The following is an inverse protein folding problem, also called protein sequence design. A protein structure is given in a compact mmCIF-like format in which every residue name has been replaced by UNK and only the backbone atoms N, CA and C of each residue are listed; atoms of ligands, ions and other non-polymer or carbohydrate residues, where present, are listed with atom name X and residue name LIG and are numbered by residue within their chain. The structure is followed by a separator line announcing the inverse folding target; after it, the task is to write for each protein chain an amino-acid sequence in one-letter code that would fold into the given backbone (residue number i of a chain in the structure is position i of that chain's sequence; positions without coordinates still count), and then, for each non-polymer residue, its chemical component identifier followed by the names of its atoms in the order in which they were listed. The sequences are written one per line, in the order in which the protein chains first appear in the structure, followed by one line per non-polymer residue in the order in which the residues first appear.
data_IF_683030793695
#
_entry.id   IF_683030793695
#
_cell.length_a   1.000
_cell.length_b   1.000
_cell.length_c   1.000
_cell.angle_alpha   90.00
_cell.angle_beta   90.00
_cell.angle_gamma   90.00
#
_symmetry.space_group_name_H-M   'P 1'
#
loop_
_entity.id
_entity.type
_entity.pdbx_description
1 polymer ?
#
# COMPACT_ATOMS: atom_id res chain seq x y z
N UNK A 1 1.54 -15.17 -8.76
CA UNK A 1 2.36 -14.67 -8.03
C UNK A 1 2.46 -13.75 -7.33
N UNK A 2 3.63 -13.12 -6.15
CA UNK A 2 3.72 -12.91 -4.85
C UNK A 2 3.22 -11.48 -4.82
N UNK A 3 2.32 -11.02 -4.09
CA UNK A 3 1.46 -9.89 -3.53
C UNK A 3 1.64 -9.32 -2.19
N UNK A 4 2.14 -8.62 -1.96
CA UNK A 4 2.46 -7.74 -0.28
C UNK A 4 1.26 -6.76 -0.43
N UNK A 5 0.89 -6.81 0.92
CA UNK A 5 -0.11 -5.76 1.38
C UNK A 5 0.64 -4.84 2.31
N UNK A 6 0.23 -3.58 2.48
CA UNK A 6 0.67 -3.20 3.37
C UNK A 6 -0.45 -2.67 4.17
N UNK A 7 -1.25 -2.80 5.43
CA UNK A 7 -2.15 -2.28 6.36
C UNK A 7 -1.53 -1.09 7.26
N UNK A 8 -2.41 0.21 7.10
CA UNK A 8 -2.11 1.34 7.80
C UNK A 8 -3.02 1.49 9.10
N UNK A 9 -4.22 0.59 8.97
CA UNK A 9 -5.26 0.76 9.69
C UNK A 9 -4.66 -0.25 11.15
N UNK A 10 -4.87 0.27 12.45
CA UNK A 10 -4.56 -0.10 13.87
C UNK A 10 -5.79 -0.95 14.32
N UNK A 11 -7.20 -0.55 13.19
CA UNK A 11 -8.00 -1.12 13.17
C UNK A 11 -8.25 -2.10 12.35
N UNK A 12 -8.45 -3.74 12.62
CA UNK A 12 -8.40 -4.81 12.12
C UNK A 12 -9.52 -4.55 11.82
N UNK A 13 -10.72 -4.57 12.32
CA UNK A 13 -12.15 -4.40 11.49
C UNK A 13 -12.84 -3.29 10.67
N UNK A 14 -11.76 -2.49 10.49
CA UNK A 14 -12.31 -1.32 10.21
C UNK A 14 -12.11 -1.12 8.76
N UNK A 15 -12.77 -0.17 7.74
CA UNK A 15 -13.64 -0.60 6.45
C UNK A 15 -12.76 -0.50 5.55
N UNK A 16 -11.06 0.08 5.50
CA UNK A 16 -10.10 0.12 4.41
C UNK A 16 -9.20 -1.30 5.08
N UNK A 17 -8.98 -1.86 6.20
CA UNK A 17 -8.51 -3.43 6.46
C UNK A 17 -9.47 -4.40 5.85
N UNK A 18 -10.86 -4.33 6.14
CA UNK A 18 -11.80 -5.01 5.34
C UNK A 18 -11.64 -5.42 3.88
N UNK A 19 -11.91 -4.33 3.55
CA UNK A 19 -11.52 -4.18 1.83
C UNK A 19 -10.50 -4.37 1.13
N UNK A 20 -9.33 -4.06 2.15
CA UNK A 20 -7.64 -4.87 1.48
C UNK A 20 -7.83 -6.50 1.62
N UNK A 21 -8.77 -6.66 2.49
CA UNK A 21 -8.57 -8.50 3.43
C UNK A 21 -9.15 -8.71 1.90
N UNK A 22 -10.20 -8.40 1.47
CA UNK A 22 -11.39 -8.82 0.36
C UNK A 22 -10.27 -8.82 -0.79
N UNK A 23 -9.46 -7.83 -0.96
CA UNK A 23 -8.53 -8.06 -2.51
C UNK A 23 -7.76 -9.00 -2.26
N UNK A 24 -6.88 -9.05 -0.83
CA UNK A 24 -6.24 -10.28 -0.86
C UNK A 24 -6.63 -12.01 -1.10
N UNK A 25 -8.18 -11.77 -0.71
CA UNK A 25 -9.11 -12.92 -0.80
C UNK A 25 -9.05 -13.57 -2.20
N UNK A 26 -9.38 -11.91 -3.12
CA UNK A 26 -9.39 -12.51 -4.95
C UNK A 26 -8.20 -12.85 -5.08
N UNK A 27 -6.90 -12.06 -4.77
CA UNK A 27 -5.73 -12.84 -5.30
C UNK A 27 -5.47 -14.23 -5.02
N UNK A 28 -5.67 -14.91 -3.37
CA UNK A 28 -5.51 -16.23 -2.98
C UNK A 28 -6.10 -16.80 -3.81
N UNK A 29 -7.55 -16.54 -4.54
CA UNK A 29 -8.20 -17.20 -5.48
C UNK A 29 -7.81 -17.24 -6.96
N UNK A 30 -6.93 -16.72 -7.41
CA UNK A 30 -6.27 -16.40 -7.97
C UNK A 30 -4.83 -17.56 -8.56
N UNK A 31 -4.80 -18.27 -7.22
CA UNK A 31 -3.27 -18.99 -6.80
C UNK A 31 -2.57 -18.04 -6.51
N UNK A 32 -2.39 -16.77 -6.10
CA UNK A 32 -1.50 -16.22 -5.23
C UNK A 32 -1.00 -15.93 -4.56
N UNK A 33 0.32 -16.26 -3.69
CA UNK A 33 0.60 -15.89 -2.62
C UNK A 33 1.26 -14.55 -2.29
N UNK A 34 0.42 -14.15 -0.95
CA UNK A 34 0.08 -13.22 -0.72
C UNK A 34 0.87 -12.91 0.87
N UNK A 35 1.33 -11.52 1.50
CA UNK A 35 2.06 -11.48 2.00
C UNK A 35 1.35 -10.18 2.82
N UNK A 36 1.53 -10.32 4.12
CA UNK A 36 0.63 -8.94 4.73
C UNK A 36 1.49 -8.06 6.00
N UNK A 37 2.28 -7.11 5.86
CA UNK A 37 2.59 -6.02 7.06
C UNK A 37 1.69 -5.38 7.31
N UNK A 38 1.29 -4.83 8.73
CA UNK A 38 0.69 -4.32 9.38
C UNK A 38 1.37 -3.32 9.96
N UNK A 39 1.32 -2.22 9.71
CA UNK A 39 2.03 -1.41 10.31
C UNK A 39 1.99 -0.73 11.98
N UNK A 40 0.58 -0.90 12.42
CA UNK A 40 0.36 -1.08 13.51
C UNK A 40 0.78 -2.23 14.72
N UNK A 41 1.44 -2.87 14.20
CA UNK A 41 2.03 -3.92 14.33
C UNK A 41 3.66 -3.74 14.45
N UNK A 42 4.28 -3.07 13.36
CA UNK A 42 5.37 -3.36 12.94
C UNK A 42 6.06 -2.17 13.87
N UNK A 43 7.62 -1.81 14.51
CA UNK A 43 8.31 -1.01 14.62
C UNK A 43 8.88 -0.17 13.47
N UNK A 44 8.41 0.25 12.90
CA UNK A 44 9.04 1.89 11.69
C UNK A 44 9.69 3.05 12.05
N UNK A 45 10.89 3.29 11.72
CA UNK A 45 11.40 4.10 11.99
C UNK A 45 10.89 5.55 10.86
N UNK A 46 10.99 6.97 10.85
CA UNK A 46 10.95 7.72 10.07
C UNK A 46 12.67 7.75 9.21
N UNK A 47 12.27 8.37 7.83
CA UNK A 47 13.45 8.21 7.34
C UNK A 47 14.37 9.82 7.82
N UNK A 48 15.65 9.36 7.83
CA UNK A 48 16.53 10.17 8.75
C UNK A 48 17.12 10.87 7.95
N UNK A 49 16.94 11.00 6.51
CA UNK A 49 17.56 11.54 5.42
C UNK A 49 19.22 11.59 4.85
N UNK A 50 19.59 10.44 6.09
CA UNK A 50 20.91 10.37 6.11
C UNK A 50 22.02 9.66 4.72
N UNK A 51 21.32 9.99 3.63
CA UNK A 51 21.60 9.38 2.16
C UNK A 51 22.46 8.28 2.27
N UNK A 52 22.52 6.91 2.83
CA UNK A 52 22.98 6.22 2.64
C UNK A 52 22.86 5.21 1.71
N UNK A 53 21.47 5.03 1.55
CA UNK A 53 21.05 3.95 0.47
C UNK A 53 21.17 4.61 -0.60
N UNK A 54 21.20 6.07 -1.32
CA UNK A 54 21.91 6.03 -2.59
C UNK A 54 23.39 5.83 -2.87
N UNK A 55 24.12 6.43 -2.01
CA UNK A 55 25.37 5.90 -1.96
C UNK A 55 25.66 5.21 -2.11
N UNK A 56 25.01 3.90 -1.44
CA UNK A 56 25.86 2.57 -1.15
C UNK A 56 24.52 2.07 -2.40
N UNK A 57 23.78 2.43 -2.81
CA UNK A 57 22.89 1.68 -3.47
C UNK A 57 22.25 0.24 -3.31
N UNK A 58 22.02 0.81 -2.00
CA UNK A 58 21.44 -0.44 -1.30
C UNK A 58 19.73 -0.02 -0.55
N UNK A 59 19.08 -1.01 0.15
CA UNK A 59 18.27 -0.57 0.83
C UNK A 59 18.38 0.00 1.92
N UNK A 60 17.42 0.47 2.70
CA UNK A 60 17.96 1.38 4.07
C UNK A 60 18.10 0.73 4.86
N UNK A 61 19.58 1.34 5.69
CA UNK A 61 20.23 0.92 6.77
C UNK A 61 19.46 0.63 7.95
N UNK A 62 18.35 1.26 8.33
CA UNK A 62 17.63 1.61 9.61
C UNK A 62 17.27 -0.22 9.37
N UNK A 63 18.06 -0.64 10.68
CA UNK A 63 17.14 -1.76 10.92
C UNK A 63 16.27 -1.71 11.78
N UNK A 64 15.03 -2.33 11.14
CA UNK A 64 13.87 -2.05 11.61
C UNK A 64 12.60 -3.31 10.62
N UNK A 65 11.42 -3.03 10.91
CA UNK A 65 10.84 -4.33 10.39
C UNK A 65 10.23 -3.87 9.13
N UNK A 66 10.58 -3.27 8.41
CA UNK A 66 10.95 -3.00 6.85
C UNK A 66 11.96 -3.71 6.03
N UNK A 67 13.04 -4.48 6.92
CA UNK A 67 14.23 -5.02 6.31
C UNK A 67 13.71 -6.55 5.61
N UNK A 68 12.61 -7.58 6.44
CA UNK A 68 11.51 -8.47 5.35
C UNK A 68 10.82 -7.46 4.38
N UNK A 69 10.38 -6.87 4.65
CA UNK A 69 9.21 -5.81 3.69
C UNK A 69 10.31 -5.43 2.12
N UNK A 70 11.43 -5.27 2.73
CA UNK A 70 12.22 -4.50 1.34
C UNK A 70 12.45 -6.14 0.31
N UNK A 71 13.37 -7.06 0.58
CA UNK A 71 13.07 -8.28 0.59
C UNK A 71 11.59 -9.05 -0.02
N UNK A 72 10.48 -8.64 0.09
CA UNK A 72 9.35 -9.03 -0.67
C UNK A 72 9.09 -8.17 -1.67
N UNK A 73 9.30 -6.60 -1.71
CA UNK A 73 8.44 -5.80 -2.60
C UNK A 73 10.02 -6.10 -3.45
N UNK A 74 11.43 -6.29 -3.90
CA UNK A 74 12.04 -6.84 -5.12
C UNK A 74 11.33 -7.79 -5.56
N UNK A 75 10.62 -8.57 -5.50
CA UNK A 75 10.36 -10.19 -5.76
C UNK A 75 8.55 -9.88 -5.67
N UNK A 76 7.95 -9.08 -5.38
CA UNK A 76 6.60 -9.09 -5.90
C UNK A 76 5.74 -8.59 -7.19
N UNK A 77 4.68 -8.77 -7.50
CA UNK A 77 4.37 -8.44 -8.75
C UNK A 77 3.25 -7.85 -8.72
N UNK A 78 2.79 -7.56 -7.02
CA UNK A 78 1.97 -6.49 -6.75
C UNK A 78 1.98 -5.93 -5.77
N UNK A 79 1.40 -4.57 -4.97
CA UNK A 79 1.67 -4.10 -4.08
C UNK A 79 0.03 -3.61 -3.73
N UNK A 80 -0.98 -3.58 -2.60
CA UNK A 80 -1.53 -3.38 -2.41
C UNK A 80 -1.46 -2.27 -0.91
N UNK A 81 -1.62 -0.79 -1.26
CA UNK A 81 -1.06 -0.45 0.01
C UNK A 81 -2.73 0.16 0.68
N UNK A 82 -3.41 0.09 1.89
CA UNK A 82 -4.30 0.38 2.93
C UNK A 82 -4.59 1.28 4.10
N UNK A 83 -5.41 2.15 3.65
CA UNK A 83 -4.84 3.23 5.11
C UNK A 83 -6.58 3.73 5.04
N UNK A 84 -6.48 3.75 6.42
CA UNK A 84 -7.96 4.61 6.73
C UNK A 84 -7.49 6.55 6.31
N UNK A 85 -8.35 6.97 6.44
CA UNK A 85 -8.35 8.73 6.29
C UNK A 85 -8.59 9.11 7.70
N UNK A 86 -7.15 9.93 7.92
CA UNK A 86 -7.11 10.56 9.19
C UNK A 86 -6.82 12.26 8.90
N UNK A 87 -8.06 13.03 9.37
CA UNK A 87 -7.51 14.60 9.39
C UNK A 87 -7.36 14.61 8.01
N UNK A 88 -7.67 14.19 6.69
CA UNK A 88 -8.14 14.81 4.93
C UNK A 88 -6.52 13.64 4.66
N UNK A 89 -5.79 12.87 5.23
CA UNK A 89 -4.66 12.06 4.78
C UNK A 89 -4.90 10.97 5.17
N UNK A 90 -3.76 10.17 4.51
CA UNK A 90 -3.48 8.64 4.70
C UNK A 90 -3.07 8.62 5.93
N UNK A 91 -3.17 7.66 6.86
CA UNK A 91 -2.84 7.50 8.01
C UNK A 91 -0.98 8.01 8.73
N UNK A 92 -0.79 8.25 10.06
CA UNK A 92 0.46 8.65 9.91
C UNK A 92 1.38 7.84 9.95
N UNK A 93 1.43 6.45 10.23
CA UNK A 93 2.08 5.61 10.12
C UNK A 93 2.71 5.20 8.29
N UNK A 94 1.87 5.17 7.26
CA UNK A 94 1.59 5.51 5.68
C UNK A 94 2.38 6.40 5.63
N UNK A 95 2.25 7.47 5.81
CA UNK A 95 3.07 8.30 5.52
C UNK A 95 4.87 8.25 5.95
N UNK A 96 4.75 7.55 7.34
CA UNK A 96 6.22 7.30 7.37
C UNK A 96 6.49 5.95 6.47
N UNK A 97 5.79 5.07 6.87
CA UNK A 97 6.34 4.13 5.36
C UNK A 97 6.85 4.77 3.87
N UNK A 98 5.83 5.84 3.44
CA UNK A 98 5.93 6.26 2.27
C UNK A 98 7.42 6.45 2.08
N UNK A 99 7.89 7.17 3.40
CA UNK A 99 9.27 7.96 3.26
C UNK A 99 10.10 6.98 3.01
N UNK A 100 10.02 6.24 3.90
CA UNK A 100 11.43 4.86 3.52
C UNK A 100 11.69 4.41 2.25
N UNK A 101 10.30 4.52 1.29
CA UNK A 101 11.08 4.32 -0.27
C UNK A 101 12.02 5.16 -1.00
N UNK A 102 12.11 6.25 -0.66
CA UNK A 102 13.35 7.23 -0.96
C UNK A 102 14.36 6.14 -1.10
N UNK A 103 14.89 5.43 -0.60
CA UNK A 103 16.27 4.17 -0.68
C UNK A 103 15.72 3.25 -1.85
N UNK A 104 14.85 3.59 -2.41
CA UNK A 104 14.74 2.55 -3.85
C UNK A 104 14.73 3.26 -4.94
N UNK A 105 15.52 4.36 -5.16
CA UNK A 105 15.84 5.72 -5.95
C UNK A 105 17.82 5.79 -6.26
N UNK A 106 18.28 5.34 -6.91
CA UNK A 106 19.96 5.22 -6.53
C UNK A 106 20.03 7.20 -6.80
N UNK A 107 21.43 6.95 -7.48
CA UNK A 107 22.67 8.36 -7.38
C UNK A 107 21.78 9.26 -8.68
N UNK A 108 21.58 8.47 -9.53
CA UNK A 108 20.66 8.85 -11.21
C UNK A 108 19.72 9.42 -11.33
N UNK A 109 18.58 8.68 -10.13
CA UNK A 109 17.28 8.56 -10.23
C UNK A 109 16.29 7.81 -10.26
N UNK A 110 17.29 6.41 -10.83
CA UNK A 110 16.20 5.33 -11.07
C UNK A 110 16.06 4.52 -10.28
N UNK A 111 14.81 3.70 -10.18
CA UNK A 111 14.27 3.01 -9.67
C UNK A 111 15.02 1.57 -9.53
N UNK A 112 15.52 1.11 -8.51
CA UNK A 112 15.98 -0.23 -8.15
C UNK A 112 14.97 -1.65 -8.53
N UNK A 113 14.04 -0.85 -8.31
CA UNK A 113 12.65 -2.14 -8.38
C UNK A 113 13.00 -2.60 -10.07
N UNK A 114 12.49 -4.11 -9.91
CA UNK A 114 11.90 -4.25 -11.17
C UNK A 114 10.59 -3.75 -11.77
N UNK A 115 10.34 -3.39 -13.09
CA UNK A 115 9.23 -2.60 -13.82
C UNK A 115 7.88 -3.36 -13.86
N UNK A 116 6.90 -2.87 -13.54
CA UNK A 116 5.44 -3.47 -14.15
C UNK A 116 4.86 -3.80 -12.65
N UNK A 117 5.58 -3.57 -11.11
CA UNK A 117 4.75 -4.03 -10.00
C UNK A 117 3.31 -3.67 -9.90
N UNK A 118 1.86 -4.16 -9.97
CA UNK A 118 0.95 -3.90 -9.65
C UNK A 118 0.26 -2.73 -8.75
N UNK A 119 -0.17 -1.84 -8.62
CA UNK A 119 -0.15 -1.26 -7.69
C UNK A 119 -1.65 -1.06 -7.52
N UNK A 120 -2.12 -1.21 -5.59
CA UNK A 120 -4.25 -1.10 -5.55
C UNK A 120 -3.81 -0.38 -4.16
N UNK A 121 -4.64 0.91 -4.63
CA UNK A 121 -4.62 1.81 -3.66
C UNK A 121 -6.43 1.20 -2.49
N UNK A 122 -6.47 0.83 -1.31
CA UNK A 122 -7.45 0.86 -0.33
C UNK A 122 -7.72 1.64 0.74
N UNK A 123 -8.58 2.74 0.51
CA UNK A 123 -8.66 3.69 1.28
C UNK A 123 -10.41 3.74 2.09
N UNK A 124 -10.29 4.35 3.23
CA UNK A 124 -11.61 4.56 3.53
C UNK A 124 -11.95 6.16 4.74
N UNK A 125 -12.85 6.92 4.35
CA UNK A 125 -13.27 8.35 4.70
C UNK A 125 -14.29 8.33 5.82
N UNK A 126 -14.81 8.97 6.47
CA UNK A 126 -15.73 9.68 6.86
C UNK A 126 -16.38 10.74 6.35
N UNK A 127 -16.54 11.05 4.90
CA UNK A 127 -16.82 11.73 4.30
C UNK A 127 -17.87 10.84 3.21
N UNK A 128 -19.06 11.46 2.97
CA UNK A 128 -19.85 10.48 2.17
C UNK A 128 -19.51 10.70 0.68
N UNK A 129 -19.30 11.91 0.41
CA UNK A 129 -18.70 12.10 -1.10
C UNK A 129 -17.70 11.25 -1.40
N UNK A 130 -17.08 10.02 -2.17
CA UNK A 130 -16.08 9.08 -2.47
C UNK A 130 -14.83 9.86 -2.93
N UNK A 131 -14.96 11.24 -3.43
CA UNK A 131 -13.79 11.96 -4.21
C UNK A 131 -13.34 12.94 -3.13
N UNK A 132 -13.78 13.33 -2.62
CA UNK A 132 -13.70 14.01 -1.26
C UNK A 132 -12.31 14.52 -1.00
N UNK A 133 -11.32 13.47 -1.02
CA UNK A 133 -10.05 13.04 -0.57
C UNK A 133 -9.22 12.14 -1.55
N UNK A 134 -9.63 12.40 -3.12
CA UNK A 134 -9.27 11.46 -3.90
C UNK A 134 -7.82 12.42 -4.40
N UNK A 135 -7.71 13.20 -4.34
CA UNK A 135 -6.32 14.01 -4.76
C UNK A 135 -5.35 13.75 -4.17
N UNK A 136 -5.88 13.67 -3.23
CA UNK A 136 -4.91 13.18 -1.29
C UNK A 136 -4.58 11.65 -1.54
N UNK A 137 -5.08 10.85 -2.01
CA UNK A 137 -5.18 9.04 -2.68
C UNK A 137 -3.99 8.94 -3.50
N UNK A 138 -4.40 9.89 -4.22
CA UNK A 138 -3.73 9.97 -5.76
C UNK A 138 -2.27 10.59 -5.29
N UNK A 139 -1.91 11.10 -4.60
CA UNK A 139 -1.00 12.26 -4.53
C UNK A 139 0.25 10.96 -3.78
N UNK A 140 -0.67 9.95 -2.91
CA UNK A 140 0.19 9.50 -1.84
C UNK A 140 0.84 7.98 -3.12
N UNK A 141 -0.38 7.31 -3.71
CA UNK A 141 -0.38 6.69 -4.81
C UNK A 141 0.84 7.29 -5.82
N UNK A 142 1.18 8.23 -6.18
CA UNK A 142 1.93 9.38 -7.11
C UNK A 142 3.30 8.91 -6.90
N UNK A 143 3.57 8.64 -5.46
CA UNK A 143 5.06 8.57 -5.24
C UNK A 143 5.13 6.92 -5.65
N UNK A 144 4.52 5.74 -5.18
CA UNK A 144 4.64 4.61 -6.07
C UNK A 144 4.72 4.28 -7.24
N UNK A 145 3.65 5.05 -7.82
CA UNK A 145 3.53 5.25 -9.59
C UNK A 145 5.24 5.40 -9.96
N UNK A 146 5.78 7.11 -9.69
CA UNK A 146 7.04 7.31 -9.51
C UNK A 146 8.26 6.06 -9.39
N UNK A 147 7.77 5.35 -8.89
CA UNK A 147 8.99 3.99 -8.82
C UNK A 147 8.56 2.84 -9.80
N UNK A 148 7.91 3.41 -10.77
CA UNK A 148 7.50 2.33 -12.09
C UNK A 148 6.67 1.33 -11.63
N UNK A 149 5.89 1.18 -10.48
CA UNK A 149 4.49 0.66 -10.44
C UNK A 149 3.08 1.32 -11.25
N UNK A 150 2.40 0.42 -11.63
CA UNK A 150 1.77 0.19 -12.54
C UNK A 150 0.01 0.62 -11.65
N UNK A 151 -0.69 1.40 -10.98
CA UNK A 151 -1.79 1.45 -10.91
C UNK A 151 -3.14 0.97 -11.37
N UNK A 152 -3.59 -0.32 -10.81
CA UNK A 152 -4.67 -1.07 -11.35
C UNK A 152 -6.13 -0.71 -10.90
N UNK A 153 -6.53 -0.41 -9.73
CA UNK A 153 -7.63 0.28 -9.18
C UNK A 153 -7.29 0.92 -7.70
N UNK A 154 -8.45 2.07 -7.54
CA UNK A 154 -8.25 2.51 -6.48
C UNK A 154 -9.54 2.71 -5.77
N UNK A 155 -9.71 1.58 -4.62
CA UNK A 155 -10.89 1.19 -3.75
C UNK A 155 -11.01 2.42 -2.52
N UNK A 156 -12.08 3.22 -2.56
CA UNK A 156 -12.67 3.87 -1.59
C UNK A 156 -13.87 3.55 -0.94
N UNK A 157 -14.11 3.24 0.70
CA UNK A 157 -14.94 3.54 1.34
C UNK A 157 -15.65 4.58 1.85
N UNK A 158 -16.59 5.36 1.32
CA UNK A 158 -16.65 6.76 1.83
C UNK A 158 -18.20 6.57 2.75
N UNK A 159 -17.66 7.66 3.68
CA UNK A 159 -19.62 7.23 5.04
C UNK A 159 -19.19 5.88 5.85
N UNK A 160 -20.44 6.04 6.27
CA UNK A 160 -20.73 4.18 7.08
C UNK A 160 -21.00 3.17 6.05
N UNK A 161 -20.83 3.25 5.11
CA UNK A 161 -21.08 2.32 3.93
C UNK A 161 -20.93 0.68 4.21
N UNK A 162 -21.92 0.09 4.87
CA UNK A 162 -21.80 -1.39 5.22
C UNK A 162 -21.37 -2.70 4.32
N UNK A 163 -19.97 -2.87 4.61
CA UNK A 163 -18.99 -3.71 3.92
C UNK A 163 -19.54 -5.20 4.34
N UNK A 164 -20.91 -5.82 3.48
CA UNK A 164 -21.13 -6.88 3.74
C UNK A 164 -20.45 -7.51 2.44
N UNK A 165 -19.85 -8.85 2.47
CA UNK A 165 -19.82 -9.92 1.33
C UNK A 165 -20.64 -9.39 -0.24
N UNK A 166 -21.79 -9.58 -0.08
CA UNK A 166 -22.51 -9.01 -1.49
C UNK A 166 -22.89 -7.76 -1.48
N UNK A 167 -22.33 -6.48 -1.17
CA UNK A 167 -21.95 -5.19 -1.18
C UNK A 167 -21.09 -5.08 -2.59
N UNK A 168 -21.62 -4.22 -3.72
CA UNK A 168 -20.82 -3.99 -4.61
C UNK A 168 -19.65 -3.85 -4.77
N UNK A 169 -18.93 -2.61 -2.87
CA UNK A 169 -17.32 -2.78 -2.86
C UNK A 169 -16.61 -3.82 -2.60
N UNK A 170 -17.35 -4.57 -2.15
CA UNK A 170 -16.12 -5.93 -1.96
C UNK A 170 -16.19 -6.83 -2.66
N UNK A 171 -17.30 -7.12 -3.71
CA UNK A 171 -17.88 -7.71 -5.06
C UNK A 171 -16.14 -7.05 -5.88
N UNK A 172 -16.10 -5.61 -6.22
CA UNK A 172 -15.57 -5.17 -6.34
C UNK A 172 -14.02 -5.63 -5.81
N UNK A 173 -13.41 -5.24 -4.81
CA UNK A 173 -12.34 -5.72 -3.80
C UNK A 173 -12.00 -6.98 -3.98
N UNK A 174 -12.99 -8.06 -3.95
CA UNK A 174 -13.00 -9.44 -4.70
C UNK A 174 -12.17 -9.63 -6.27
N UNK A 175 -12.98 -9.16 -6.76
CA UNK A 175 -12.45 -8.92 -8.46
C UNK A 175 -11.04 -8.47 -9.11
N UNK A 176 -11.06 -7.33 -8.01
CA UNK A 176 -9.50 -6.58 -8.59
C UNK A 176 -8.18 -7.36 -7.76
N UNK A 177 -8.48 -8.04 -6.58
CA UNK A 177 -7.37 -8.81 -6.10
C UNK A 177 -7.51 -10.25 -7.14
N UNK A 178 -8.47 -10.86 -7.79
CA UNK A 178 -8.54 -11.97 -8.55
C UNK A 178 -8.05 -11.92 -10.19
N UNK A 179 -7.96 -10.28 -10.26
CA UNK A 179 -7.56 -9.78 -11.58
C UNK A 179 -6.18 -9.21 -11.28
N UNK A 180 -5.54 -9.84 -10.68
CA UNK A 180 -3.66 -9.18 -10.20
C UNK A 180 -3.07 -10.39 -10.75
#
# INVERSE_FOLDING_TARGET
MKVVAVLGSANENGSSSSLAREVLRGAKAAGHETIVYRLDKMNVHGCQGCGFCRKNQKDCRIQDDLTAYWKDLHQCGALILSSPNYYSQVAGPMITFMNRHYCLTDEKGICRLHPGIKLVGVFAQGNTDEKAYLAQYNWFLGIFRSKGMVLTDTLICAGEQKLTVDSPLMKKAFATGRAL
#
